data_IF_162018701907
#
_entry.id   IF_162018701907
#
_cell.length_a   1.000
_cell.length_b   1.000
_cell.length_c   1.000
_cell.angle_alpha   90.00
_cell.angle_beta   90.00
_cell.angle_gamma   90.00
#
_symmetry.space_group_name_H-M   'P 1'
#
loop_
_entity.id
_entity.type
_entity.pdbx_description
1 polymer ?
#
# COMPACT_ATOMS: atom_id res chain seq x y z
N UNK A 1 -17.62 8.89 -7.70
CA UNK A 1 -18.78 9.52 -8.70
C UNK A 1 -19.49 8.47 -9.12
N UNK A 2 -20.81 8.30 -8.97
CA UNK A 2 -21.63 7.50 -9.91
C UNK A 2 -21.68 7.53 -11.16
N UNK A 3 -21.38 6.15 -11.69
CA UNK A 3 -20.75 5.53 -12.99
C UNK A 3 -22.08 4.95 -13.46
N UNK A 4 -23.05 4.73 -12.99
CA UNK A 4 -24.53 4.37 -13.50
C UNK A 4 -25.23 4.15 -12.62
N UNK A 5 -26.50 3.67 -12.61
CA UNK A 5 -27.65 3.60 -12.10
C UNK A 5 -28.24 2.19 -12.53
N UNK A 6 -28.88 1.09 -11.85
CA UNK A 6 -29.91 -0.01 -12.30
C UNK A 6 -30.72 0.10 -10.80
N UNK A 7 -32.11 -0.31 -12.17
CA UNK A 7 -33.48 -0.25 -10.91
C UNK A 7 -33.47 -2.07 -11.17
N UNK A 8 -34.05 -2.61 -10.05
CA UNK A 8 -34.65 -4.33 -10.05
C UNK A 8 -35.99 -3.88 -9.20
N UNK A 9 -37.38 -3.72 -9.47
CA UNK A 9 -38.71 -3.42 -9.36
C UNK A 9 -38.38 -2.28 -8.60
N UNK A 10 -38.64 -2.37 -7.60
CA UNK A 10 -38.50 -0.84 -6.32
C UNK A 10 -37.59 -0.41 -5.70
N UNK A 11 -36.48 -1.26 -6.39
CA UNK A 11 -35.29 -1.12 -6.00
C UNK A 11 -33.97 -0.18 -6.46
N UNK A 12 -33.54 0.81 -6.29
CA UNK A 12 -32.50 1.29 -6.86
C UNK A 12 -31.33 1.54 -6.25
N UNK A 13 -30.21 0.73 -7.53
CA UNK A 13 -29.02 0.42 -7.23
C UNK A 13 -28.04 1.71 -7.57
N UNK A 14 -27.03 2.55 -7.02
CA UNK A 14 -25.74 3.28 -7.61
C UNK A 14 -25.45 2.25 -7.84
N UNK A 15 -24.56 2.28 -9.30
CA UNK A 15 -23.26 1.75 -8.79
C UNK A 15 -22.19 3.00 -8.97
N UNK A 16 -20.97 3.05 -8.58
CA UNK A 16 -20.29 3.77 -7.66
C UNK A 16 -18.92 3.38 -8.54
N UNK A 17 -18.10 4.37 -8.95
CA UNK A 17 -17.00 4.23 -9.41
C UNK A 17 -15.80 3.68 -8.33
N UNK A 18 -15.34 2.52 -8.43
CA UNK A 18 -14.67 1.79 -7.94
C UNK A 18 -13.49 2.83 -7.32
N UNK A 19 -13.37 3.40 -5.56
CA UNK A 19 -12.51 4.04 -5.26
C UNK A 19 -11.20 3.35 -5.13
N UNK A 20 -10.22 3.56 -5.90
CA UNK A 20 -9.08 3.32 -5.87
C UNK A 20 -8.50 2.68 -5.14
N UNK A 21 -7.36 1.40 -4.30
CA UNK A 21 -6.65 1.01 -3.49
C UNK A 21 -5.44 1.50 -3.30
N UNK A 22 -5.23 2.24 -1.78
CA UNK A 22 -4.51 2.57 -1.56
C UNK A 22 -3.55 1.97 -0.47
N UNK A 23 -1.74 2.30 -0.62
CA UNK A 23 -0.46 1.16 0.74
C UNK A 23 -0.60 2.33 1.56
N UNK A 24 -0.82 1.44 2.86
CA UNK A 24 -0.51 2.04 4.30
C UNK A 24 0.44 1.51 4.87
N UNK A 25 1.26 2.85 5.12
CA UNK A 25 2.29 2.32 5.99
C UNK A 25 2.06 2.40 7.12
N UNK A 26 2.23 1.14 7.78
CA UNK A 26 2.58 0.94 9.02
C UNK A 26 3.38 1.30 10.32
N UNK A 27 4.08 1.63 10.09
CA UNK A 27 5.42 2.26 11.00
C UNK A 27 5.04 3.81 11.18
N UNK A 28 5.19 4.46 9.84
CA UNK A 28 4.61 5.62 10.00
C UNK A 28 3.09 6.01 10.50
N UNK A 29 2.34 5.24 10.42
CA UNK A 29 0.69 5.16 10.59
C UNK A 29 0.09 6.01 9.36
N UNK A 30 0.60 6.18 8.03
CA UNK A 30 0.37 7.36 7.36
C UNK A 30 0.04 6.36 5.86
N UNK A 31 -1.20 7.03 5.26
CA UNK A 31 -1.87 6.53 3.94
C UNK A 31 -0.81 6.41 2.98
N UNK A 32 -0.18 5.96 1.67
CA UNK A 32 0.51 6.88 0.95
C UNK A 32 -0.64 7.16 0.27
N UNK A 33 0.18 8.44 -0.38
CA UNK A 33 -0.89 9.44 -1.09
C UNK A 33 -1.24 8.45 -2.42
N UNK A 34 -0.58 7.62 -3.21
CA UNK A 34 -0.95 6.75 -4.36
C UNK A 34 -2.14 6.20 -4.00
N UNK A 35 -2.84 6.25 -4.79
CA UNK A 35 -4.53 5.48 -4.94
C UNK A 35 -4.34 4.39 -6.55
N UNK A 36 -4.41 3.16 -6.20
CA UNK A 36 -4.04 2.28 -7.18
C UNK A 36 -5.14 1.92 -8.04
N UNK A 37 -5.52 1.68 -9.36
CA UNK A 37 -6.81 0.90 -9.99
C UNK A 37 -7.04 -0.17 -9.71
N UNK A 38 -5.95 -0.82 -10.27
CA UNK A 38 -5.78 -2.19 -10.22
C UNK A 38 -5.28 -3.24 -8.23
N UNK A 39 -5.83 -3.69 -7.85
CA UNK A 39 -5.45 -4.85 -6.94
C UNK A 39 -4.06 -5.06 -6.71
N UNK A 40 -3.54 -5.57 -8.46
CA UNK A 40 -2.20 -6.35 -8.58
C UNK A 40 -1.32 -5.19 -8.57
N UNK A 41 -1.73 -3.57 -8.54
CA UNK A 41 -0.83 -2.86 -8.52
C UNK A 41 -0.50 -2.01 -7.75
N UNK A 42 -1.60 -2.11 -6.48
CA UNK A 42 -1.49 -1.72 -4.71
C UNK A 42 -0.52 -3.02 -4.59
N UNK A 43 -0.40 -4.78 -4.67
CA UNK A 43 0.17 -5.03 -4.10
C UNK A 43 1.64 -5.15 -4.84
N UNK A 44 1.70 -5.15 -5.93
CA UNK A 44 3.22 -4.81 -6.37
C UNK A 44 4.08 -3.97 -6.04
N UNK A 45 3.13 -2.39 -5.14
CA UNK A 45 3.82 -1.78 -4.85
C UNK A 45 4.14 -2.07 -3.08
N UNK A 46 3.13 -2.60 -2.61
CA UNK A 46 3.38 -2.98 -1.41
C UNK A 46 4.48 -4.13 -1.04
N UNK A 47 4.77 -4.82 -2.08
CA UNK A 47 5.83 -6.38 -1.97
C UNK A 47 6.84 -5.10 -2.21
N UNK A 48 6.95 -4.38 -3.25
CA UNK A 48 8.27 -3.22 -3.22
C UNK A 48 8.95 -2.22 -1.56
N UNK A 49 7.60 -1.87 -1.47
CA UNK A 49 8.60 -1.13 -0.66
C UNK A 49 8.58 -1.88 1.04
N UNK A 50 8.11 -2.80 1.26
CA UNK A 50 8.79 -4.07 1.96
C UNK A 50 9.88 -4.08 1.71
N UNK A 51 10.19 -4.75 0.54
CA UNK A 51 11.73 -5.16 0.54
C UNK A 51 12.44 -4.45 0.80
N UNK A 52 12.40 -3.09 0.06
CA UNK A 52 13.41 -1.68 0.29
C UNK A 52 13.58 -1.33 1.59
N UNK A 53 12.52 -1.28 2.36
CA UNK A 53 12.62 -1.68 4.14
C UNK A 53 13.53 -2.27 4.43
N UNK A 54 13.03 -3.82 4.25
CA UNK A 54 14.05 -5.39 4.29
C UNK A 54 15.19 -4.77 4.46
N UNK A 55 15.93 -4.69 2.89
CA UNK A 55 17.13 -4.03 2.89
C UNK A 55 17.69 -3.04 3.47
N UNK A 56 17.00 -1.78 4.03
CA UNK A 56 17.81 -1.09 4.90
C UNK A 56 18.13 -1.38 6.34
N UNK A 57 16.89 -2.29 6.87
CA UNK A 57 17.59 -2.65 8.09
C UNK A 57 18.12 -3.79 8.11
N UNK A 58 18.34 -4.65 7.00
CA UNK A 58 19.83 -5.37 6.98
C UNK A 58 21.17 -4.48 6.96
N UNK A 59 21.15 -3.61 6.14
CA UNK A 59 22.47 -3.23 6.24
C UNK A 59 22.55 -1.93 6.99
N UNK A 60 21.67 -1.83 8.29
CA UNK A 60 22.24 -1.04 9.46
C UNK A 60 22.38 -1.82 10.70
N UNK A 61 21.62 -2.90 10.40
CA UNK A 61 22.28 -4.16 11.44
C UNK A 61 23.75 -4.73 11.43
N UNK A 62 24.24 -4.61 9.78
CA UNK A 62 25.25 -5.18 9.40
C UNK A 62 26.31 -3.95 10.03
N UNK A 63 25.94 -2.43 9.94
CA UNK A 63 26.79 -1.35 9.94
C UNK A 63 26.93 -1.53 11.86
N UNK A 64 26.17 -1.92 12.63
CA UNK A 64 26.06 -1.66 13.77
C UNK A 64 26.39 -2.62 14.48
N UNK A 65 26.36 -4.27 14.21
CA UNK A 65 27.68 -5.38 14.35
C UNK A 65 29.27 -4.54 13.90
N UNK A 66 29.61 -4.54 12.87
CA UNK A 66 30.58 -3.65 12.35
C UNK A 66 32.12 -3.12 13.55
N UNK A 67 30.80 -2.01 14.05
CA UNK A 67 31.16 -0.90 15.23
C UNK A 67 31.40 -1.73 16.89
N UNK A 68 30.42 -2.47 16.87
CA UNK A 68 30.71 -3.40 18.30
C UNK A 68 31.69 -4.39 18.50
N UNK A 69 32.17 -5.30 16.76
CA UNK A 69 33.31 -6.00 16.85
C UNK A 69 34.93 -5.04 16.91
N UNK A 70 35.00 -4.10 16.76
CA UNK A 70 36.63 -3.19 16.48
C UNK A 70 36.71 -2.90 18.15
N UNK A 71 35.85 -2.69 18.91
CA UNK A 71 36.09 -2.11 20.69
C UNK A 71 37.11 -3.22 21.60
#
# INVERSE_FOLDING_TARGET
>A
METGSMRNGARFYCETASIGMNVYDNEEKLRLKNTYQAQEEAEFESQRLNLERLQNLLFERESTTALSNNS
#
